data_IF_942320160918
#
_entry.id   IF_942320160918
#
_cell.length_a   1.000
_cell.length_b   1.000
_cell.length_c   1.000
_cell.angle_alpha   90.00
_cell.angle_beta   90.00
_cell.angle_gamma   90.00
#
_symmetry.space_group_name_H-M   'P 1'
#
loop_
_entity.id
_entity.type
_entity.pdbx_description
1 polymer ?
#
# COMPACT_ATOMS: atom_id res chain seq x y z
N UNK A 1 -28.09 2.40 12.62
CA UNK A 1 -26.97 2.16 12.39
C UNK A 1 -26.36 0.72 13.16
N UNK A 2 -25.65 -0.15 11.95
CA UNK A 2 -25.92 -1.50 12.40
C UNK A 2 -23.78 -1.48 12.51
N UNK A 3 -23.38 -2.32 13.30
CA UNK A 3 -22.26 -3.18 13.75
C UNK A 3 -21.72 -4.31 11.99
N UNK A 4 -21.07 -3.77 11.24
CA UNK A 4 -20.64 -4.87 9.96
C UNK A 4 -19.48 -5.55 10.55
N UNK A 5 -19.35 -7.16 10.52
CA UNK A 5 -18.57 -7.75 10.78
C UNK A 5 -17.03 -7.44 9.76
N UNK A 6 -15.93 -7.89 10.37
CA UNK A 6 -14.96 -7.16 10.22
C UNK A 6 -13.75 -8.87 10.74
N UNK A 7 -12.66 -9.18 9.41
CA UNK A 7 -11.43 -10.22 9.97
C UNK A 7 -10.16 -9.24 9.58
N UNK A 8 -9.03 -8.97 10.69
CA UNK A 8 -8.15 -8.64 10.82
C UNK A 8 -7.49 -9.79 9.20
N UNK A 9 -6.38 -9.08 8.79
CA UNK A 9 -5.22 -10.30 7.60
C UNK A 9 -4.71 -11.31 8.65
N UNK A 10 -3.80 -10.57 10.18
CA UNK A 10 -3.73 -11.23 11.08
C UNK A 10 -4.53 -12.54 11.42
N UNK A 11 -5.67 -12.50 11.78
CA UNK A 11 -6.76 -13.10 12.18
C UNK A 11 -7.01 -14.59 10.79
N UNK A 12 -7.16 -13.99 9.84
CA UNK A 12 -7.09 -15.15 8.47
C UNK A 12 -5.64 -15.33 7.87
N UNK A 13 -4.55 -14.87 8.24
CA UNK A 13 -3.16 -15.57 7.80
C UNK A 13 -2.91 -16.65 8.92
N UNK A 14 -3.33 -16.14 10.09
CA UNK A 14 -3.26 -17.53 10.57
C UNK A 14 -4.09 -18.17 10.90
N UNK A 15 -4.92 -18.54 10.56
CA UNK A 15 -5.96 -19.68 10.50
C UNK A 15 -6.03 -20.05 8.86
N UNK A 16 -5.40 -19.63 8.18
CA UNK A 16 -5.53 -20.53 6.22
C UNK A 16 -3.79 -20.82 6.14
N UNK A 17 -2.88 -19.75 6.42
CA UNK A 17 -1.73 -19.69 5.85
C UNK A 17 -0.31 -19.72 7.02
N UNK A 18 -0.99 -19.70 8.23
CA UNK A 18 -0.13 -20.17 9.26
C UNK A 18 1.12 -18.79 9.68
N UNK A 19 1.89 -18.70 10.08
CA UNK A 19 2.69 -18.41 11.09
C UNK A 19 2.78 -16.48 9.90
N UNK A 20 2.71 -15.18 10.69
CA UNK A 20 2.64 -14.21 10.31
C UNK A 20 3.65 -13.21 9.56
N UNK A 21 3.58 -12.78 9.02
CA UNK A 21 4.74 -11.87 8.18
C UNK A 21 4.75 -11.52 7.06
N UNK A 22 4.16 -12.32 6.22
CA UNK A 22 3.90 -12.01 4.89
C UNK A 22 3.79 -10.80 4.13
N UNK A 23 4.24 -10.42 3.25
CA UNK A 23 3.60 -9.68 2.32
C UNK A 23 2.34 -9.29 2.03
N UNK A 24 1.45 -8.57 1.84
CA UNK A 24 0.06 -7.89 1.74
C UNK A 24 -0.40 -8.89 0.83
N UNK A 25 0.22 -8.75 -0.36
CA UNK A 25 0.32 -9.49 -2.18
C UNK A 25 0.26 -10.41 -2.18
N UNK A 26 1.37 -11.24 -1.40
CA UNK A 26 1.28 -13.08 -1.50
C UNK A 26 0.18 -13.69 -0.38
N UNK A 27 -0.26 -13.02 0.56
CA UNK A 27 -1.01 -13.28 1.44
C UNK A 27 -2.39 -13.30 0.32
N UNK A 28 -2.83 -11.85 -0.14
CA UNK A 28 -4.32 -11.93 -1.23
C UNK A 28 -3.84 -13.18 -2.39
N UNK A 29 -2.97 -13.29 -2.97
CA UNK A 29 -2.58 -14.28 -4.00
C UNK A 29 -3.07 -15.57 -3.29
N UNK A 30 -2.65 -15.94 -2.27
CA UNK A 30 -2.91 -17.19 -1.65
C UNK A 30 -4.54 -17.66 -0.95
N UNK A 31 -5.20 -16.23 -0.74
CA UNK A 31 -6.54 -16.51 -0.97
C UNK A 31 -7.20 -16.48 -2.38
N UNK A 32 -6.22 -15.77 -2.92
CA UNK A 32 -7.52 -16.23 -4.70
C UNK A 32 -7.21 -17.36 -5.06
N UNK A 33 -6.03 -17.97 -4.46
CA UNK A 33 -5.86 -19.65 -5.16
C UNK A 33 -6.61 -20.22 -4.20
N UNK A 34 -7.36 -20.64 -3.37
CA UNK A 34 -8.16 -20.84 -2.28
C UNK A 34 -9.83 -20.63 -3.23
N UNK A 35 -9.50 -19.56 -3.62
CA UNK A 35 -10.94 -19.07 -3.89
C UNK A 35 -12.04 -18.55 -2.99
N UNK A 36 -10.66 -17.89 -2.14
CA UNK A 36 -11.94 -16.94 -0.98
C UNK A 36 -11.96 -15.61 -1.20
N UNK A 37 -11.07 -14.83 -2.01
CA UNK A 37 -11.47 -13.72 -2.86
C UNK A 37 -11.28 -13.51 -4.28
N UNK A 38 -12.44 -12.36 -4.71
CA UNK A 38 -12.21 -12.46 -6.41
C UNK A 38 -10.46 -12.09 -6.36
N UNK A 39 -10.40 -12.15 -8.26
CA UNK A 39 -8.87 -10.99 -8.47
C UNK A 39 -8.94 -9.92 -8.14
N UNK A 40 -10.18 -9.09 -8.59
CA UNK A 40 -9.89 -7.81 -8.45
C UNK A 40 -9.44 -7.21 -6.84
N UNK A 41 -9.90 -8.11 -5.97
CA UNK A 41 -9.20 -7.57 -4.57
C UNK A 41 -7.87 -7.90 -4.37
N UNK A 42 -6.52 -8.82 -5.47
CA UNK A 42 -5.51 -9.48 -5.52
C UNK A 42 -5.04 -8.18 -6.10
N UNK A 43 -5.57 -7.54 -6.84
CA UNK A 43 -4.99 -6.08 -7.29
C UNK A 43 -4.92 -4.68 -7.21
N UNK A 44 -6.39 -5.05 -6.13
CA UNK A 44 -6.40 -3.39 -5.07
C UNK A 44 -5.78 -3.94 -3.92
N UNK A 45 -5.39 -5.16 -3.44
CA UNK A 45 -4.02 -5.02 -2.41
C UNK A 45 -3.10 -4.88 -3.31
N UNK A 46 -2.77 -5.22 -4.10
CA UNK A 46 -1.20 -4.62 -5.22
C UNK A 46 -1.04 -3.35 -4.91
N UNK A 47 -2.07 -2.69 -5.41
CA UNK A 47 -2.21 -1.81 -5.74
C UNK A 47 -1.73 -0.22 -4.46
N UNK A 48 -2.68 -0.45 -3.16
CA UNK A 48 -2.13 -0.23 -1.63
C UNK A 48 -1.27 -0.38 -1.70
N UNK A 49 -0.42 -1.77 -1.25
CA UNK A 49 1.14 -2.19 -1.37
C UNK A 49 1.85 -1.34 -1.49
N UNK A 50 1.96 -1.09 -3.19
CA UNK A 50 2.86 -0.06 -3.86
C UNK A 50 2.66 0.98 -3.02
N UNK A 51 1.15 1.56 -2.67
CA UNK A 51 0.93 3.29 -2.65
C UNK A 51 1.68 3.04 -1.35
N UNK A 52 1.81 2.51 0.00
CA UNK A 52 2.42 2.35 0.73
C UNK A 52 3.80 2.36 0.96
N UNK A 53 4.65 1.75 -0.05
CA UNK A 53 5.66 2.04 -0.28
C UNK A 53 6.41 2.86 -1.19
N UNK A 54 5.51 3.73 -1.75
CA UNK A 54 5.23 5.03 -2.57
C UNK A 54 5.80 6.02 -2.00
N UNK A 55 4.96 5.68 -0.49
CA UNK A 55 4.68 7.13 0.36
C UNK A 55 5.30 6.42 2.09
N UNK A 56 6.30 6.00 1.92
CA UNK A 56 7.73 5.50 2.58
C UNK A 56 6.64 4.78 3.96
N UNK A 57 5.43 4.39 3.76
CA UNK A 57 4.93 3.48 5.04
C UNK A 57 6.01 2.14 5.40
N UNK A 58 6.54 2.21 6.66
CA UNK A 58 7.30 1.49 6.89
C UNK A 58 6.43 0.33 7.88
N UNK A 59 5.26 0.78 8.31
CA UNK A 59 4.25 0.09 8.90
C UNK A 59 2.90 -0.41 7.94
N UNK A 60 3.18 -1.44 7.58
CA UNK A 60 2.06 -1.82 6.45
C UNK A 60 1.88 -3.53 7.42
N UNK A 61 2.23 -3.89 8.69
CA UNK A 61 1.86 -5.41 9.11
C UNK A 61 0.52 -5.44 9.08
N UNK A 62 0.53 -7.05 9.52
CA UNK A 62 -0.73 -7.57 9.23
C UNK A 62 -1.93 -7.36 10.18
N UNK A 63 -2.14 -6.59 10.91
CA UNK A 63 -2.93 -5.85 11.63
C UNK A 63 -3.73 -4.34 11.17
N UNK A 64 -2.86 -4.03 9.48
CA UNK A 64 -3.33 -2.90 8.80
C UNK A 64 -3.72 -3.24 7.81
N UNK A 65 -4.49 -4.35 7.41
CA UNK A 65 -5.25 -4.63 6.61
C UNK A 65 -6.63 -5.81 6.75
N UNK A 66 -7.78 -5.19 6.61
CA UNK A 66 -8.48 -6.38 6.72
C UNK A 66 -9.89 -6.32 6.03
N UNK A 67 -10.32 -7.45 6.17
CA UNK A 67 -11.68 -8.10 4.87
C UNK A 67 -12.91 -8.28 5.61
N UNK A 68 -14.19 -8.48 5.13
CA UNK A 68 -15.51 -8.55 5.74
C UNK A 68 -15.93 -9.43 4.98
N UNK A 69 -16.87 -10.22 6.03
CA UNK A 69 -17.34 -11.74 5.66
C UNK A 69 -18.14 -11.48 3.47
N UNK A 70 -18.02 -12.35 3.24
CA UNK A 70 -18.09 -11.74 1.69
C UNK A 70 -18.97 -13.12 0.67
N UNK A 71 -19.89 -13.04 -0.19
CA UNK A 71 -20.41 -13.94 -0.74
C UNK A 71 -19.59 -13.85 -2.50
N UNK A 72 -19.23 -15.17 -2.74
CA UNK A 72 -18.29 -15.43 -4.26
C UNK A 72 -19.47 -16.19 -4.99
N UNK A 73 -20.77 -15.92 -5.43
CA UNK A 73 -21.66 -16.81 -5.79
C UNK A 73 -21.87 -17.51 -4.89
N UNK A 74 -22.43 -18.79 -5.06
CA UNK A 74 -22.65 -19.83 -3.88
C UNK A 74 -21.85 -19.87 -2.57
N UNK A 75 -20.59 -19.44 -2.81
CA UNK A 75 -19.41 -20.01 -1.72
C UNK A 75 -19.09 -18.71 -0.49
N UNK A 76 -18.80 -19.38 0.84
CA UNK A 76 -18.83 -17.86 1.27
C UNK A 76 -16.80 -17.65 1.06
N UNK A 77 -16.60 -16.22 0.91
CA UNK A 77 -15.39 -15.72 0.95
C UNK A 77 -15.38 -14.29 1.36
N UNK A 78 -14.60 -13.39 1.44
CA UNK A 78 -13.95 -11.98 1.77
C UNK A 78 -14.07 -11.22 0.90
N UNK A 79 -14.23 -9.74 1.13
CA UNK A 79 -14.01 -8.43 0.37
C UNK A 79 -13.30 -7.28 0.75
N UNK A 80 -12.06 -7.01 0.86
CA UNK A 80 -11.15 -5.82 1.78
C UNK A 80 -12.49 -4.91 1.76
N UNK A 81 -11.97 -4.68 3.16
CA UNK A 81 -12.50 -3.43 4.24
C UNK A 81 -12.16 -2.42 3.30
N UNK A 82 -12.46 -1.11 3.42
CA UNK A 82 -11.51 0.07 3.61
C UNK A 82 -10.34 0.00 4.20
N UNK A 83 -9.64 0.26 3.45
CA UNK A 83 -7.95 1.13 3.95
C UNK A 83 -8.46 1.79 4.81
N UNK A 84 -7.51 1.84 5.34
CA UNK A 84 -7.00 2.71 7.07
C UNK A 84 -5.41 2.74 7.03
N UNK A 85 -4.95 3.33 8.18
CA UNK A 85 -3.34 3.82 8.07
C UNK A 85 -2.21 3.40 7.37
N UNK A 86 -2.52 4.22 6.37
CA UNK A 86 -1.33 4.40 5.31
C UNK A 86 -0.75 5.63 5.65
N UNK A 87 0.07 5.69 6.22
CA UNK A 87 1.05 7.06 6.45
C UNK A 87 2.11 6.69 6.48
N UNK A 88 2.96 8.33 6.49
CA UNK A 88 4.66 7.52 5.59
C UNK A 88 5.42 7.33 7.46
N UNK A 89 5.34 6.16 7.88
CA UNK A 89 5.70 5.83 8.73
C UNK A 89 7.28 5.88 9.18
N UNK A 90 7.78 5.74 8.37
CA UNK A 90 9.46 6.45 7.97
C UNK A 90 9.73 7.47 8.81
N UNK A 91 9.00 8.40 8.65
CA UNK A 91 9.15 9.98 9.19
C UNK A 91 8.23 9.79 10.72
N UNK A 92 7.97 8.84 11.33
CA UNK A 92 7.08 9.09 13.18
C UNK A 92 8.28 9.53 13.41
N UNK A 93 7.71 10.09 14.52
CA UNK A 93 8.52 10.90 15.50
C UNK A 93 9.34 9.66 16.76
N UNK A 94 10.98 10.30 16.54
CA UNK A 94 11.48 9.26 17.56
C UNK A 94 12.16 10.01 18.90
N UNK A 95 11.44 9.98 19.88
CA UNK A 95 11.94 10.75 20.94
C UNK A 95 11.48 12.27 20.98
N UNK A 96 10.32 12.55 20.02
CA UNK A 96 9.67 13.73 19.91
C UNK A 96 10.36 15.03 18.52
N UNK A 97 11.26 13.85 17.87
CA UNK A 97 12.33 15.09 16.79
C UNK A 97 11.92 13.78 15.41
N UNK A 98 11.22 14.56 14.39
CA UNK A 98 11.71 13.42 12.99
C UNK A 98 12.69 13.52 12.45
N UNK A 99 12.82 11.71 11.91
CA UNK A 99 14.00 11.04 11.81
C UNK A 99 14.91 11.43 10.69
N UNK A 100 15.85 11.68 10.51
CA UNK A 100 16.38 12.00 8.88
C UNK A 100 16.12 10.27 8.29
N UNK A 101 15.33 10.76 7.33
CA UNK A 101 15.15 9.61 6.19
C UNK A 101 15.32 9.61 4.74
N UNK A 102 16.37 8.62 4.35
CA UNK A 102 16.84 8.51 3.06
C UNK A 102 15.79 7.61 2.12
N UNK A 103 14.63 8.18 1.63
CA UNK A 103 13.59 7.45 0.95
C UNK A 103 13.67 7.66 -0.14
N UNK A 104 14.20 6.44 -0.63
CA UNK A 104 13.93 5.77 -2.34
C UNK A 104 13.05 5.43 -2.41
N UNK A 105 12.38 5.79 -3.36
CA UNK A 105 10.90 5.24 -4.22
C UNK A 105 11.12 3.63 -4.67
N UNK A 106 10.47 2.79 -4.45
CA UNK A 106 11.11 1.47 -4.31
C UNK A 106 10.17 1.47 -6.10
N UNK A 107 10.84 0.78 -7.51
CA UNK A 107 10.57 0.40 -8.70
C UNK A 107 9.85 -1.01 -8.63
N UNK A 108 9.26 -0.93 -9.56
CA UNK A 108 8.01 -2.07 -9.91
C UNK A 108 9.27 -3.36 -10.67
N UNK A 109 8.82 -4.91 -10.45
CA UNK A 109 9.25 -5.27 -10.95
C UNK A 109 9.34 -5.45 -12.00
N UNK A 110 10.51 -5.83 -13.53
CA UNK A 110 9.87 -6.06 -14.93
C UNK A 110 9.49 -7.10 -14.70
N UNK A 111 9.16 -8.08 -14.61
CA UNK A 111 8.93 -9.59 -14.25
C UNK A 111 7.46 -9.98 -14.41
N UNK A 112 6.45 -8.58 -14.11
CA UNK A 112 4.86 -8.47 -13.71
C UNK A 112 4.11 -7.93 -14.08
N UNK A 113 3.62 -7.96 -15.51
CA UNK A 113 2.60 -6.60 -16.15
C UNK A 113 1.49 -6.61 -14.83
N UNK A 114 1.24 -7.24 -14.82
CA UNK A 114 -0.09 -6.62 -12.92
C UNK A 114 0.54 -6.10 -12.15
N UNK A 115 2.02 -6.28 -11.82
CA UNK A 115 2.91 -5.51 -10.48
C UNK A 115 3.03 -3.88 -11.22
N UNK A 116 3.58 -3.99 -12.81
CA UNK A 116 4.01 -2.56 -12.90
C UNK A 116 2.71 -2.18 -13.11
N UNK A 117 1.41 -2.67 -13.78
CA UNK A 117 0.25 -1.63 -13.39
C UNK A 117 -0.03 -0.98 -12.61
N UNK A 118 -0.29 -2.04 -11.28
CA UNK A 118 -0.36 -1.88 -9.77
C UNK A 118 0.58 -0.22 -9.45
N UNK A 119 1.64 -0.25 -9.48
CA UNK A 119 2.58 0.06 -9.61
C UNK A 119 2.67 1.57 -9.75
N UNK A 120 2.03 1.38 -11.44
CA UNK A 120 1.41 2.24 -11.94
C UNK A 120 0.72 3.94 -11.46
N UNK A 121 -0.47 2.66 -11.34
CA UNK A 121 -1.89 4.10 -10.10
C UNK A 121 -1.48 4.07 -9.05
N UNK A 122 -0.57 3.60 -8.40
CA UNK A 122 0.08 3.69 -6.96
C UNK A 122 1.22 4.91 -7.41
N UNK A 123 1.64 5.12 -8.13
CA UNK A 123 2.60 5.85 -8.30
C UNK A 123 2.40 7.39 -8.75
N UNK A 124 0.97 7.56 -9.52
CA UNK A 124 0.13 8.57 -9.60
C UNK A 124 -0.65 8.96 -8.61
N UNK A 125 -0.99 8.49 -7.65
CA UNK A 125 -1.43 8.05 -6.44
C UNK A 125 -0.43 9.10 -5.23
N UNK A 126 0.76 8.49 -5.28
CA UNK A 126 1.59 8.80 -4.34
C UNK A 126 2.27 10.05 -4.45
N UNK A 127 2.22 10.63 -5.92
CA UNK A 127 2.56 12.02 -6.43
C UNK A 127 1.93 12.88 -6.23
N UNK A 128 0.45 12.87 -6.13
CA UNK A 128 -0.82 13.52 -5.62
C UNK A 128 -0.52 13.61 -3.84
N UNK A 129 -0.50 12.36 -3.36
CA UNK A 129 -0.20 12.74 -1.83
C UNK A 129 0.91 13.54 -1.30
N UNK A 130 1.85 13.70 -1.93
CA UNK A 130 3.13 14.24 -1.45
C UNK A 130 3.08 15.37 -2.01
N UNK A 131 2.46 16.15 -3.34
CA UNK A 131 2.11 17.08 -3.40
C UNK A 131 0.97 17.82 -2.63
N UNK A 132 0.41 17.22 -2.06
CA UNK A 132 -0.95 17.88 -1.50
C UNK A 132 -0.29 18.20 -0.15
N UNK A 133 0.40 16.84 0.73
CA UNK A 133 1.13 17.42 1.71
C UNK A 133 2.51 18.00 2.16
N UNK A 134 3.39 18.57 1.02
CA UNK A 134 3.84 19.49 0.66
C UNK A 134 3.35 20.88 0.83
N UNK A 135 1.67 21.54 0.41
CA UNK A 135 1.03 22.67 -0.11
C UNK A 135 0.01 22.42 1.56
N UNK A 136 0.32 21.29 2.40
CA UNK A 136 -0.44 21.84 3.30
C UNK A 136 -0.54 22.50 4.57
N UNK A 137 -0.73 23.65 4.91
CA UNK A 137 -0.74 24.53 6.08
C UNK A 137 -0.76 24.17 7.18
N UNK A 138 -1.18 22.92 7.71
CA UNK A 138 -1.26 22.28 8.99
C UNK A 138 0.05 21.22 9.31
N UNK A 139 1.13 21.51 7.97
CA UNK A 139 2.32 20.73 8.58
C UNK A 139 3.36 21.81 8.33
N UNK A 140 4.48 21.41 9.20
CA UNK A 140 5.38 22.48 9.57
C UNK A 140 6.18 22.97 8.16
N UNK A 141 6.73 23.84 8.14
CA UNK A 141 7.43 24.47 7.02
C UNK A 141 8.74 23.82 6.46
N UNK A 142 9.45 23.07 6.74
CA UNK A 142 10.69 22.22 7.03
C UNK A 142 9.98 20.67 6.67
N UNK A 143 8.76 20.35 7.01
CA UNK A 143 8.38 19.00 6.52
C UNK A 143 7.74 19.04 5.20
N UNK A 144 7.70 20.86 4.92
CA UNK A 144 6.92 20.23 3.44
C UNK A 144 7.87 20.17 2.89
N UNK A 145 9.06 20.85 3.13
CA UNK A 145 10.48 20.81 1.83
C UNK A 145 10.57 19.26 2.11
N UNK A 146 10.51 18.70 3.27
CA UNK A 146 11.29 17.17 2.87
C UNK A 146 10.12 16.12 1.85
N UNK A 147 8.49 16.89 1.80
CA UNK A 147 7.37 15.86 0.94
C UNK A 147 7.44 16.11 -0.25
N UNK A 148 7.89 17.86 -1.19
CA UNK A 148 8.30 18.22 -1.93
C UNK A 148 9.56 17.64 -2.28
N UNK A 149 10.35 17.25 -1.75
CA UNK A 149 11.67 15.97 -1.73
C UNK A 149 10.95 14.86 -2.55
N UNK A 150 10.32 14.26 -1.77
CA UNK A 150 9.95 13.07 -1.87
C UNK A 150 8.70 13.34 -3.15
N UNK A 151 8.38 13.87 -3.43
CA UNK A 151 7.43 14.26 -4.42
C UNK A 151 8.14 14.05 -5.67
N UNK A 152 9.52 15.12 -5.87
CA UNK A 152 10.13 14.84 -6.82
C UNK A 152 11.04 13.48 -7.15
N UNK A 153 11.27 13.04 -5.82
CA UNK A 153 12.14 11.53 -5.98
C UNK A 153 10.65 10.27 -6.84
N UNK A 154 9.32 10.47 -6.41
CA UNK A 154 8.29 9.62 -7.25
C UNK A 154 8.36 10.18 -8.58
N UNK A 155 8.39 11.32 -8.81
CA UNK A 155 8.56 11.86 -10.17
C UNK A 155 9.26 11.51 -10.91
N UNK A 156 10.72 11.31 -10.44
CA UNK A 156 11.97 11.07 -11.05
C UNK A 156 11.17 8.72 -11.15
N UNK A 157 11.10 8.24 -10.45
CA UNK A 157 11.49 7.23 -10.60
C UNK A 157 9.53 6.60 -11.51
N UNK A 158 9.13 7.63 -12.20
CA UNK A 158 7.77 7.84 -12.70
C UNK A 158 8.50 7.62 -14.04
N UNK A 159 9.89 8.49 -14.39
CA UNK A 159 9.91 9.26 -15.81
C UNK A 159 11.07 7.73 -16.22
N UNK A 160 11.86 7.64 -15.07
CA UNK A 160 12.84 5.76 -14.78
C UNK A 160 11.56 4.84 -15.84
N UNK A 161 10.72 4.53 -14.89
CA UNK A 161 9.95 3.60 -15.29
C UNK A 161 9.25 3.93 -16.43
N UNK A 162 8.87 4.48 -17.08
CA UNK A 162 8.51 5.39 -18.11
C UNK A 162 9.17 5.08 -19.68
N UNK A 163 10.37 6.07 -19.20
CA UNK A 163 11.63 5.73 -20.37
C UNK A 163 11.73 3.90 -20.65
N UNK A 164 12.26 3.05 -19.59
CA UNK A 164 12.52 1.89 -19.46
C UNK A 164 11.20 0.96 -20.86
N UNK A 165 10.05 1.31 -20.58
CA UNK A 165 8.58 0.79 -20.98
C UNK A 165 8.87 1.09 -22.45
N UNK A 166 9.67 2.42 -22.74
CA UNK A 166 9.80 2.67 -24.86
C UNK A 166 11.03 2.08 -25.52
N UNK A 167 12.40 1.62 -24.62
CA UNK A 167 13.56 1.08 -25.16
C UNK A 167 13.32 0.01 -25.48
#
# INVERSE_FOLDING_TARGET
HGRSAVCSWAAINYAWLGPPGRAWTEGAAALLARGLIEPTVVETVARVWCFGKLIANSDMHDGNLSFKPYRIGSRRGFELAPIYDMLPMQYAPVRDQVPLVNFEPSLPSPLSSAGQAAWADAAAAALQFWDAVARDPRISTDFRAVCAENRDRVYRAIQVVGGAARA
#
